data_IF_625978452645
#
_entry.id   IF_625978452645
#
_cell.length_a   1.000
_cell.length_b   1.000
_cell.length_c   1.000
_cell.angle_alpha   90.00
_cell.angle_beta   90.00
_cell.angle_gamma   90.00
#
_symmetry.space_group_name_H-M   'P 1'
#
loop_
_entity.id
_entity.type
_entity.pdbx_description
1 polymer ?
#
# COMPACT_ATOMS: atom_id res chain seq x y z
N UNK A 1 -13.80 -22.57 15.25
CA UNK A 1 -11.97 -23.51 15.16
C UNK A 1 -11.39 -22.62 15.88
N UNK A 2 -10.37 -23.63 16.19
CA UNK A 2 -8.93 -22.91 16.84
C UNK A 2 -8.22 -21.91 16.84
N UNK A 3 -8.68 -21.37 15.38
CA UNK A 3 -8.09 -19.56 15.32
C UNK A 3 -9.34 -18.67 15.65
N UNK A 4 -10.33 -19.21 15.98
CA UNK A 4 -11.11 -18.21 16.24
C UNK A 4 -11.13 -18.12 17.79
N UNK A 5 -11.06 -19.13 18.46
CA UNK A 5 -10.79 -18.75 20.00
C UNK A 5 -9.59 -18.02 20.57
N UNK A 6 -8.24 -18.38 19.52
CA UNK A 6 -7.34 -17.52 19.71
C UNK A 6 -7.43 -16.36 19.53
N UNK A 7 -8.30 -15.52 18.18
CA UNK A 7 -8.56 -14.66 17.92
C UNK A 7 -9.57 -13.62 19.19
N UNK A 8 -11.12 -14.81 19.66
CA UNK A 8 -11.36 -13.89 20.97
C UNK A 8 -10.52 -14.02 21.60
N UNK A 9 -10.00 -14.39 22.28
CA UNK A 9 -8.85 -14.29 23.83
C UNK A 9 -7.72 -13.16 23.37
N UNK A 10 -7.25 -13.11 21.91
CA UNK A 10 -6.37 -11.65 21.64
C UNK A 10 -7.42 -10.18 21.69
N UNK A 11 -8.56 -10.27 20.93
CA UNK A 11 -9.24 -9.10 20.92
C UNK A 11 -10.26 -9.04 22.29
N UNK A 12 -10.41 -9.78 23.59
CA UNK A 12 -10.19 -9.27 24.90
C UNK A 12 -9.15 -9.02 25.20
N UNK A 13 -8.05 -9.46 25.32
CA UNK A 13 -6.95 -8.91 25.84
C UNK A 13 -6.44 -7.78 25.29
N UNK A 14 -7.00 -7.22 23.91
CA UNK A 14 -6.62 -6.21 23.58
C UNK A 14 -7.19 -4.83 23.78
N UNK A 15 -8.98 -5.19 24.41
CA UNK A 15 -10.02 -4.83 24.55
C UNK A 15 -9.37 -3.92 26.17
N UNK A 16 -8.76 -4.74 26.88
CA UNK A 16 -8.73 -4.22 28.21
C UNK A 16 -7.80 -3.13 28.05
N UNK A 17 -6.39 -3.51 27.01
CA UNK A 17 -5.41 -2.50 26.92
C UNK A 17 -5.83 -1.19 26.75
N UNK A 18 -6.71 -1.22 25.76
CA UNK A 18 -7.56 0.07 25.62
C UNK A 18 -8.73 0.78 25.81
N UNK A 19 -9.66 -0.11 27.04
CA UNK A 19 -10.09 0.44 27.98
C UNK A 19 -8.83 1.48 29.01
N UNK A 20 -7.80 0.18 29.50
CA UNK A 20 -6.96 1.52 30.53
C UNK A 20 -6.08 2.67 29.66
N UNK A 21 -6.15 2.61 28.49
CA UNK A 21 -5.73 3.29 27.74
C UNK A 21 -6.62 5.17 27.84
N UNK A 22 -7.86 4.18 27.52
CA UNK A 22 -8.88 5.49 27.48
C UNK A 22 -9.10 6.26 29.02
N UNK A 23 -8.82 5.60 30.33
CA UNK A 23 -9.02 6.08 30.92
C UNK A 23 -7.99 6.80 31.53
N UNK A 24 -6.75 6.95 31.01
CA UNK A 24 -5.16 7.58 31.19
C UNK A 24 -5.27 8.96 30.28
N UNK A 25 -6.47 9.22 29.70
CA UNK A 25 -6.12 10.63 28.71
C UNK A 25 -7.55 10.94 27.84
N UNK A 26 -7.61 12.17 27.85
CA UNK A 26 -7.91 12.31 26.38
C UNK A 26 -7.73 12.31 25.63
N UNK A 27 -6.01 12.04 24.84
CA UNK A 27 -5.46 11.51 23.72
C UNK A 27 -5.44 10.29 23.74
N UNK A 28 -5.44 9.88 25.08
CA UNK A 28 -5.76 7.79 25.16
C UNK A 28 -7.19 7.43 24.79
N UNK A 29 -8.22 8.24 25.20
CA UNK A 29 -9.51 8.24 24.64
C UNK A 29 -9.39 8.27 23.31
N UNK A 30 -8.99 9.12 22.67
CA UNK A 30 -9.54 9.13 20.97
C UNK A 30 -8.32 8.27 20.17
N UNK A 31 -6.92 7.88 20.63
CA UNK A 31 -6.51 6.69 20.16
C UNK A 31 -6.96 5.66 20.50
N UNK A 32 -7.36 5.25 21.77
CA UNK A 32 -8.37 3.31 21.65
C UNK A 32 -9.27 3.75 21.02
N UNK A 33 -10.34 4.59 20.75
CA UNK A 33 -11.80 4.85 19.60
C UNK A 33 -11.00 4.80 18.38
N UNK A 34 -9.28 5.00 18.19
CA UNK A 34 -9.32 4.89 16.39
C UNK A 34 -9.02 3.54 15.99
N UNK A 35 -7.59 2.92 17.20
CA UNK A 35 -7.30 1.51 17.27
C UNK A 35 -8.83 0.63 17.33
N UNK A 36 -9.51 0.78 18.13
CA UNK A 36 -10.97 -0.25 18.24
C UNK A 36 -11.86 0.13 16.47
N UNK A 37 -11.99 0.97 16.61
CA UNK A 37 -12.87 1.36 15.12
C UNK A 37 -12.15 0.56 13.71
N UNK A 38 -10.79 0.95 13.55
CA UNK A 38 -10.06 0.29 12.44
C UNK A 38 -9.38 -1.03 12.49
N UNK A 39 -9.30 -1.88 13.75
CA UNK A 39 -8.72 -3.32 13.35
C UNK A 39 -9.70 -3.93 14.52
N UNK A 40 -10.80 -3.59 15.04
CA UNK A 40 -11.38 -4.86 15.94
C UNK A 40 -12.80 -4.73 14.71
N UNK A 41 -13.55 -6.14 14.81
CA UNK A 41 -14.44 -6.26 14.19
C UNK A 41 -15.78 -5.33 14.77
N UNK A 42 -16.67 -5.23 14.36
CA UNK A 42 -17.69 -4.00 14.81
C UNK A 42 -19.24 -5.67 15.86
N UNK A 43 -18.87 -6.97 15.58
CA UNK A 43 -19.89 -7.82 15.88
C UNK A 43 -19.48 -8.25 18.12
N UNK A 44 -19.00 -7.62 18.09
CA UNK A 44 -18.61 -7.80 19.73
C UNK A 44 -19.69 -6.96 20.55
N UNK A 45 -20.98 -7.23 20.58
CA UNK A 45 -21.69 -6.43 21.84
C UNK A 45 -21.20 -6.44 23.20
N UNK A 46 -19.88 -6.02 23.54
CA UNK A 46 -19.83 -5.93 24.83
C UNK A 46 -19.71 -4.15 24.65
N UNK A 47 -20.38 -4.11 25.57
CA UNK A 47 -21.02 -2.70 26.32
C UNK A 47 -19.69 -1.78 26.83
N UNK A 48 -19.07 -0.90 26.13
CA UNK A 48 -18.58 0.23 26.45
C UNK A 48 -19.70 1.45 26.13
N UNK A 49 -19.98 1.50 28.16
CA UNK A 49 -20.62 2.54 27.89
C UNK A 49 -19.94 3.96 27.28
N UNK A 50 -21.13 4.40 26.46
CA UNK A 50 -20.59 5.26 25.09
C UNK A 50 -21.08 7.04 26.35
N UNK A 51 -20.71 7.65 26.32
CA UNK A 51 -20.81 9.19 26.62
C UNK A 51 -21.89 9.36 25.48
N UNK A 52 -23.52 10.29 25.83
CA UNK A 52 -24.07 10.91 24.69
C UNK A 52 -24.23 10.86 23.21
N UNK A 53 -25.47 10.44 23.06
CA UNK A 53 -25.81 10.29 21.61
C UNK A 53 -25.63 11.80 20.54
N UNK A 54 -25.24 12.41 20.73
CA UNK A 54 -25.30 13.63 20.09
C UNK A 54 -24.30 13.60 18.04
N UNK A 55 -23.68 12.84 17.97
CA UNK A 55 -22.30 12.45 17.26
C UNK A 55 -23.16 11.51 16.13
N UNK A 56 -24.16 11.02 16.42
CA UNK A 56 -24.08 9.06 15.02
C UNK A 56 -24.41 10.09 13.52
N UNK A 57 -24.97 11.26 13.17
CA UNK A 57 -25.05 11.74 11.87
C UNK A 57 -24.04 11.71 11.35
N UNK A 58 -22.89 12.41 12.17
CA UNK A 58 -21.27 12.39 10.89
C UNK A 58 -21.01 11.30 10.64
N UNK A 59 -20.62 9.98 10.85
CA UNK A 59 -20.14 9.27 10.83
C UNK A 59 -19.87 8.22 9.34
N UNK A 60 -21.15 8.41 8.61
CA UNK A 60 -21.77 7.90 7.24
C UNK A 60 -20.91 8.50 6.28
N UNK A 61 -19.95 8.71 6.31
CA UNK A 61 -19.07 9.39 5.48
C UNK A 61 -17.71 9.45 5.05
N UNK A 62 -17.26 8.30 6.34
CA UNK A 62 -16.45 7.51 5.90
C UNK A 62 -16.01 6.13 5.27
N UNK A 63 -16.05 6.33 3.93
CA UNK A 63 -16.11 5.37 2.74
C UNK A 63 -15.12 4.33 3.17
N UNK A 64 -15.80 2.90 3.95
CA UNK A 64 -15.29 1.34 3.80
C UNK A 64 -14.17 1.09 3.14
N UNK A 65 -12.91 1.18 2.67
CA UNK A 65 -12.37 0.76 1.79
C UNK A 65 -12.59 -0.60 1.33
N UNK A 66 -13.33 -1.16 1.17
CA UNK A 66 -13.88 -1.88 -0.22
C UNK A 66 -14.94 -2.23 -1.45
N UNK A 67 -14.83 -0.92 -2.23
CA UNK A 67 -14.82 -0.42 -2.97
C UNK A 67 -13.99 -0.12 -4.14
N UNK A 68 -13.47 -1.14 -5.15
CA UNK A 68 -12.96 -0.23 -5.96
C UNK A 68 -14.68 -0.09 -7.15
N UNK A 69 -14.32 1.33 -7.13
CA UNK A 69 -15.18 2.56 -7.88
C UNK A 69 -14.33 3.31 -8.92
N UNK A 70 -14.29 2.44 -10.72
CA UNK A 70 -14.15 3.07 -11.43
C UNK A 70 -13.27 2.39 -12.23
N UNK A 71 -13.80 1.28 -13.08
CA UNK A 71 -13.00 0.42 -14.19
C UNK A 71 -13.65 1.93 -15.21
N UNK A 72 -12.36 2.88 -15.40
CA UNK A 72 -12.14 3.91 -16.38
C UNK A 72 -12.45 2.70 -17.71
N UNK A 73 -13.04 3.32 -18.90
CA UNK A 73 -12.82 2.95 -20.08
C UNK A 73 -11.34 2.88 -20.08
N UNK A 74 -10.82 1.62 -20.76
CA UNK A 74 -9.46 1.57 -21.17
C UNK A 74 -9.66 2.95 -22.48
N UNK A 75 -9.11 4.25 -22.06
CA UNK A 75 -8.35 5.21 -22.78
C UNK A 75 -6.81 4.34 -23.73
N UNK A 76 -7.09 3.91 -24.56
CA UNK A 76 -5.72 3.42 -25.22
C UNK A 76 -4.99 4.99 -25.72
N UNK A 77 -4.40 5.13 -24.46
CA UNK A 77 -2.78 6.43 -24.59
C UNK A 77 -1.67 5.32 -26.01
N UNK A 78 -2.66 5.68 -27.03
CA UNK A 78 -1.34 5.22 -28.11
C UNK A 78 -0.20 6.47 -28.45
N UNK A 79 0.95 5.60 -26.73
CA UNK A 79 2.00 6.42 -26.86
C UNK A 79 3.15 5.02 -26.61
N UNK A 80 2.50 4.40 -27.32
CA UNK A 80 3.89 3.37 -27.12
C UNK A 80 3.78 2.87 -28.58
N UNK A 81 4.92 4.20 -29.10
CA UNK A 81 5.75 4.50 -29.70
C UNK A 81 6.81 3.32 -29.80
N UNK A 82 7.45 2.45 -30.61
CA UNK A 82 8.17 1.77 -31.29
C UNK A 82 9.67 1.94 -30.23
N UNK A 83 9.72 2.45 -28.99
CA UNK A 83 10.85 2.57 -28.65
C UNK A 83 11.22 1.36 -27.83
N UNK A 84 12.72 0.76 -27.87
CA UNK A 84 13.37 0.19 -27.23
C UNK A 84 13.00 0.23 -25.71
N UNK A 85 12.94 -1.19 -24.79
CA UNK A 85 12.38 -1.33 -23.56
C UNK A 85 13.62 0.16 -22.47
N UNK A 86 13.03 0.77 -21.90
CA UNK A 86 13.96 1.35 -21.32
C UNK A 86 14.79 0.83 -19.75
N UNK A 87 15.44 0.89 -19.68
CA UNK A 87 16.09 0.15 -18.84
C UNK A 87 15.72 0.10 -17.48
N UNK A 88 14.96 1.03 -17.13
CA UNK A 88 14.36 0.87 -15.86
C UNK A 88 12.88 0.69 -15.79
N UNK A 89 12.27 0.55 -16.63
CA UNK A 89 10.88 -0.18 -17.32
C UNK A 89 10.03 1.70 -17.51
N UNK A 90 11.07 2.79 -17.19
CA UNK A 90 10.63 3.92 -17.11
C UNK A 90 11.19 5.37 -18.02
N UNK A 91 10.79 5.96 -18.82
CA UNK A 91 11.54 6.72 -19.45
C UNK A 91 12.17 7.83 -18.79
N UNK A 92 13.25 8.25 -18.61
CA UNK A 92 13.84 9.51 -17.58
C UNK A 92 14.60 10.05 -18.21
N UNK A 93 14.96 11.73 -17.99
CA UNK A 93 16.45 12.07 -18.04
C UNK A 93 17.27 12.02 -16.93
N UNK A 94 17.18 11.68 -16.15
CA UNK A 94 17.82 11.23 -14.44
C UNK A 94 18.10 9.84 -14.01
N UNK A 95 18.71 9.29 -15.34
CA UNK A 95 18.96 7.65 -15.43
C UNK A 95 19.67 7.31 -14.27
N UNK A 96 20.87 8.28 -14.36
CA UNK A 96 22.29 8.13 -12.94
C UNK A 96 21.07 7.96 -11.69
N UNK A 97 20.57 9.27 -11.25
CA UNK A 97 20.06 9.27 -10.06
C UNK A 97 18.95 8.21 -9.74
N UNK A 98 18.14 7.88 -10.52
CA UNK A 98 17.56 6.68 -10.57
C UNK A 98 18.34 5.32 -10.07
N UNK A 99 19.45 4.88 -11.07
CA UNK A 99 20.37 4.06 -11.05
C UNK A 99 20.91 4.25 -9.29
N UNK A 100 21.14 5.42 -8.58
CA UNK A 100 22.04 5.36 -7.15
C UNK A 100 20.63 5.22 -6.26
N UNK A 101 19.64 5.49 -6.71
CA UNK A 101 18.61 5.09 -5.64
C UNK A 101 18.19 3.74 -5.65
N UNK A 102 17.98 2.99 -6.75
CA UNK A 102 17.65 1.48 -6.62
C UNK A 102 18.91 0.81 -6.72
N UNK A 103 19.98 1.53 -6.18
CA UNK A 103 20.99 0.00 -5.45
C UNK A 103 20.64 0.06 -4.25
N UNK A 104 19.55 0.53 -3.09
CA UNK A 104 18.82 0.76 -2.08
C UNK A 104 17.86 -0.90 -2.26
N UNK A 105 17.58 -1.13 -3.45
CA UNK A 105 16.44 -2.07 -3.91
C UNK A 105 16.32 -3.45 -2.88
N UNK A 106 17.04 -3.37 -2.09
CA UNK A 106 16.78 -4.82 -1.11
C UNK A 106 17.10 -4.38 0.41
N UNK A 107 17.16 -2.98 0.59
CA UNK A 107 17.41 -2.40 1.81
C UNK A 107 16.01 -1.71 2.07
N UNK A 108 15.85 -2.02 3.66
CA UNK A 108 14.39 -1.24 4.23
C UNK A 108 14.59 0.24 3.71
N UNK A 109 15.95 0.94 3.40
CA UNK A 109 15.72 2.02 3.75
C UNK A 109 15.73 2.79 2.50
N UNK A 110 15.36 2.23 1.30
CA UNK A 110 15.26 3.00 0.18
C UNK A 110 14.05 3.87 0.01
N UNK A 111 14.75 5.50 -0.27
CA UNK A 111 13.42 6.17 -0.61
C UNK A 111 12.97 6.42 -1.91
N UNK A 112 11.45 5.91 -1.33
CA UNK A 112 10.41 5.74 -2.32
C UNK A 112 10.15 7.03 -3.23
N UNK A 113 10.28 8.24 -2.59
CA UNK A 113 10.09 9.34 -3.04
C UNK A 113 11.02 9.83 -3.59
N UNK A 114 12.19 9.57 -3.76
CA UNK A 114 13.47 9.92 -4.42
C UNK A 114 12.97 9.33 -6.08
N UNK A 115 12.94 8.00 -6.15
CA UNK A 115 12.45 7.47 -7.04
C UNK A 115 11.51 7.49 -8.05
N UNK A 116 10.14 8.51 -7.04
CA UNK A 116 9.06 9.24 -7.78
C UNK A 116 9.69 10.38 -8.15
N UNK A 117 10.51 10.96 -7.93
CA UNK A 117 11.30 12.26 -8.59
C UNK A 117 11.80 11.70 -9.69
N UNK A 118 12.52 10.91 -9.44
CA UNK A 118 13.50 10.54 -10.99
C UNK A 118 12.78 9.68 -11.85
N UNK A 119 11.12 9.30 -11.44
CA UNK A 119 11.22 7.99 -12.88
C UNK A 119 9.99 9.02 -13.08
N UNK A 120 9.49 10.25 -13.31
CA UNK A 120 8.56 10.85 -13.73
C UNK A 120 7.41 10.67 -13.46
N UNK A 121 7.31 10.28 -11.92
CA UNK A 121 6.34 10.10 -11.18
C UNK A 121 5.86 8.74 -11.53
N UNK A 122 6.35 7.52 -11.98
CA UNK A 122 5.72 5.96 -11.79
C UNK A 122 6.67 5.35 -11.02
N UNK A 123 6.38 5.67 -9.38
CA UNK A 123 7.19 4.88 -8.76
C UNK A 123 7.29 3.09 -8.69
N UNK A 124 5.61 3.48 -8.87
CA UNK A 124 5.51 1.73 -8.94
C UNK A 124 5.75 0.83 -10.61
N UNK A 125 5.68 1.35 -11.25
CA UNK A 125 5.98 0.64 -12.72
C UNK A 125 7.57 0.78 -12.53
N UNK A 126 8.39 1.52 -12.32
CA UNK A 126 10.03 1.51 -11.68
C UNK A 126 10.08 0.63 -11.01
N UNK A 127 9.68 0.47 -9.96
CA UNK A 127 9.85 -0.60 -8.40
C UNK A 127 9.63 -1.83 -9.12
N UNK A 128 8.40 -1.70 -9.59
CA UNK A 128 8.27 -3.32 -9.70
C UNK A 128 8.79 -3.77 -10.98
N UNK A 129 9.18 -3.52 -11.96
CA UNK A 129 10.09 -3.46 -12.77
C UNK A 129 11.46 -4.06 -12.49
N UNK A 130 11.84 -2.82 -11.22
CA UNK A 130 13.53 -3.21 -11.12
C UNK A 130 13.07 -5.01 -10.03
N UNK A 131 12.44 -4.97 -8.88
CA UNK A 131 11.68 -6.35 -8.15
C UNK A 131 11.92 -7.50 -9.10
N UNK A 132 11.34 -7.28 -10.02
CA UNK A 132 11.49 -8.05 -11.27
C UNK A 132 12.51 -8.86 -11.85
N UNK A 133 13.29 -7.67 -12.19
CA UNK A 133 14.44 -7.74 -12.86
C UNK A 133 15.12 -8.94 -11.77
N UNK A 134 15.70 -8.34 -10.45
CA UNK A 134 16.38 -8.58 -9.52
C UNK A 134 15.76 -9.98 -9.08
N UNK A 135 14.90 -10.12 -8.74
CA UNK A 135 14.26 -11.84 -8.93
C UNK A 135 14.52 -12.58 -9.69
N UNK A 136 14.21 -12.07 -11.37
CA UNK A 136 14.72 -12.89 -12.40
C UNK A 136 13.11 -13.70 -12.92
N UNK A 137 12.15 -12.76 -12.42
CA UNK A 137 10.91 -13.19 -12.60
C UNK A 137 10.07 -13.13 -13.99
N UNK A 138 10.52 -12.15 -14.96
CA UNK A 138 10.33 -11.70 -16.16
C UNK A 138 10.89 -13.36 -17.18
N UNK A 139 12.08 -13.84 -16.86
CA UNK A 139 12.45 -14.91 -17.18
C UNK A 139 11.98 -16.42 -16.67
N UNK A 140 12.10 -16.44 -15.49
CA UNK A 140 11.26 -17.58 -15.01
C UNK A 140 9.88 -18.12 -15.38
N UNK A 141 9.15 -16.78 -15.47
CA UNK A 141 7.11 -16.73 -15.51
C UNK A 141 7.06 -16.37 -17.59
N UNK A 142 8.40 -16.51 -18.14
CA UNK A 142 8.52 -15.73 -19.45
C UNK A 142 7.21 -14.60 -19.48
N UNK A 143 7.41 -13.86 -18.81
CA UNK A 143 6.65 -12.43 -19.15
C UNK A 143 7.80 -11.73 -20.29
N UNK A 144 7.05 -10.90 -21.15
CA UNK A 144 7.93 -10.07 -21.87
C UNK A 144 8.28 -8.97 -21.18
N UNK A 145 9.25 -7.72 -21.36
CA UNK A 145 9.45 -6.59 -20.62
C UNK A 145 8.21 -5.82 -21.01
N UNK A 146 7.55 -6.05 -22.64
CA UNK A 146 6.49 -4.88 -23.16
C UNK A 146 5.48 -5.45 -22.60
N UNK A 147 5.07 -6.62 -22.30
CA UNK A 147 3.52 -6.74 -21.84
C UNK A 147 3.56 -6.41 -20.11
N UNK A 148 4.79 -6.74 -19.24
CA UNK A 148 4.71 -6.22 -18.31
C UNK A 148 4.94 -4.97 -17.51
N UNK A 149 5.57 -3.60 -18.61
CA UNK A 149 5.35 -2.15 -18.36
C UNK A 149 4.28 -2.19 -18.91
N UNK A 150 3.80 -2.69 -19.81
CA UNK A 150 2.23 -2.12 -20.21
C UNK A 150 1.31 -2.45 -19.34
N UNK A 151 1.64 -3.57 -18.78
CA UNK A 151 0.66 -3.79 -17.55
C UNK A 151 0.81 -2.98 -16.68
N UNK A 152 1.71 -2.36 -15.69
CA UNK A 152 2.56 -1.54 -14.69
C UNK A 152 1.87 -0.71 -14.90
N UNK A 153 2.13 0.05 -16.26
CA UNK A 153 1.60 1.49 -16.27
C UNK A 153 0.23 1.79 -16.31
N UNK A 154 -0.30 0.86 -16.81
CA UNK A 154 -2.25 0.83 -16.98
C UNK A 154 -2.54 0.56 -15.32
N UNK A 155 -2.06 -0.28 -14.74
CA UNK A 155 -2.29 -0.50 -12.98
C UNK A 155 -2.10 0.80 -12.06
N UNK A 156 -0.80 1.43 -12.84
CA UNK A 156 -0.36 3.12 -12.03
C UNK A 156 -1.14 4.21 -12.26
N UNK A 157 -1.82 4.33 -13.51
CA UNK A 157 -2.90 5.15 -13.83
C UNK A 157 -4.21 5.02 -13.26
N UNK A 158 -4.56 3.94 -12.77
CA UNK A 158 -5.79 3.47 -12.25
C UNK A 158 -5.82 3.65 -10.78
N UNK A 159 -4.20 4.28 -10.06
CA UNK A 159 -4.32 4.70 -9.00
C UNK A 159 -4.41 5.95 -8.73
N UNK A 160 -5.24 6.29 -7.84
CA UNK A 160 -6.04 8.33 -8.28
C UNK A 160 -4.60 8.88 -7.48
N UNK A 161 -4.15 10.10 -8.32
CA UNK A 161 -3.04 11.02 -7.95
C UNK A 161 -3.64 12.35 -6.60
N UNK A 162 -4.88 12.00 -6.80
CA UNK A 162 -5.89 13.32 -5.71
C UNK A 162 -6.09 12.33 -4.44
N UNK A 163 -5.52 11.58 -3.90
CA UNK A 163 -5.41 10.70 -2.68
C UNK A 163 -4.38 10.79 -2.39
N UNK A 164 -4.19 11.96 -1.14
CA UNK A 164 -3.09 11.95 -0.36
C UNK A 164 -2.05 10.48 0.12
N UNK A 165 -2.46 9.44 0.07
CA UNK A 165 -2.09 8.63 0.84
C UNK A 165 -1.67 7.18 -0.08
N UNK A 166 -3.32 6.40 -0.36
CA UNK A 166 -3.45 5.66 -1.10
C UNK A 166 -3.50 5.20 -2.58
N UNK A 167 -2.48 5.72 -3.17
CA UNK A 167 -1.95 6.18 -4.25
C UNK A 167 -0.52 5.44 -5.03
N UNK A 168 -0.49 5.85 -6.32
CA UNK A 168 0.75 4.65 -6.59
C UNK A 168 1.94 4.61 -5.96
N UNK A 169 2.47 5.40 -5.40
CA UNK A 169 3.76 5.81 -4.53
C UNK A 169 3.85 4.61 -2.70
N UNK A 170 2.86 5.10 -2.29
CA UNK A 170 2.11 4.20 -1.60
C UNK A 170 2.20 2.66 -1.44
N UNK A 171 1.64 2.17 -2.78
CA UNK A 171 1.94 1.00 -3.73
C UNK A 171 3.29 0.33 -3.93
N UNK A 172 4.19 1.07 -4.43
CA UNK A 172 5.43 0.97 -5.11
C UNK A 172 6.12 0.80 -3.54
N UNK A 173 5.92 1.76 -2.22
CA UNK A 173 6.15 1.18 -1.04
C UNK A 173 6.09 0.18 -0.55
N UNK A 174 5.07 -0.09 -0.72
CA UNK A 174 4.30 -1.78 0.13
C UNK A 174 4.92 -2.72 -0.87
N UNK A 175 5.34 -2.50 -1.84
CA UNK A 175 5.66 -3.65 -3.00
C UNK A 175 6.99 -3.90 -2.61
N UNK A 176 8.25 -2.85 -2.32
CA UNK A 176 9.36 -2.82 -2.25
C UNK A 176 9.49 -3.53 -1.27
N UNK A 177 8.73 -3.21 -0.09
CA UNK A 177 9.20 -3.33 1.40
C UNK A 177 8.71 -4.77 1.41
N UNK A 178 7.23 -5.39 1.08
CA UNK A 178 7.29 -7.07 0.71
C UNK A 178 8.32 -7.79 -0.21
N UNK A 179 9.15 -6.33 -0.61
CA UNK A 179 10.23 -7.43 -1.67
C UNK A 179 11.48 -7.43 -0.50
N UNK A 180 11.55 -6.68 0.14
CA UNK A 180 12.34 -6.87 1.52
C UNK A 180 12.65 -7.78 2.33
N UNK A 181 11.48 -7.87 2.76
CA UNK A 181 10.55 -8.75 3.69
C UNK A 181 10.18 -10.32 3.09
N UNK A 182 9.95 -10.41 2.05
CA UNK A 182 10.84 -12.08 1.32
C UNK A 182 12.08 -12.40 0.99
N UNK A 183 12.99 -11.55 0.97
CA UNK A 183 14.02 -11.80 1.67
C UNK A 183 14.83 -11.91 2.89
N UNK A 184 14.05 -12.12 3.60
CA UNK A 184 14.42 -12.64 5.31
C UNK A 184 15.23 -13.78 5.07
N UNK A 185 16.17 -13.96 6.42
CA UNK A 185 17.12 -15.20 6.32
C UNK A 185 16.15 -16.46 6.82
N UNK A 186 15.05 -16.10 7.58
CA UNK A 186 13.99 -17.32 8.15
C UNK A 186 12.62 -17.69 7.32
N UNK A 187 12.60 -17.26 6.15
CA UNK A 187 11.68 -17.71 5.24
C UNK A 187 12.54 -18.47 4.45
#
# INVERSE_FOLDING_TARGET
>A
SVSEMASNKFKRMLNRELTHLSEMSRSGNQVSEYISNTFLDKQNDVEIPSPTQKDREKKKKQQLMTQISGVKKLMHSSSLNNTSISRFGVNTENEDHLAKELEDLNKWGLNIFNVAGYSHNRPLTCIMYAIFQERDLLKTFKISSDTFVTYMMTLEDHYHSDVAYHNSLHAADVAQSTHVLLSTPAL
#
